data_IF_930374191875
#
_entry.id   IF_930374191875
#
_cell.length_a   1.000
_cell.length_b   1.000
_cell.length_c   1.000
_cell.angle_alpha   90.00
_cell.angle_beta   90.00
_cell.angle_gamma   90.00
#
_symmetry.space_group_name_H-M   'P 1'
#
loop_
_entity.id
_entity.type
_entity.pdbx_description
1 polymer ?
#
# COMPACT_ATOMS: atom_id res chain seq x y z
N UNK A 1 -20.79 14.78 -6.60
CA UNK A 1 -19.81 14.52 -5.60
C UNK A 1 -19.00 12.98 -5.79
N UNK A 2 -18.20 13.07 -7.09
CA UNK A 2 -17.51 11.25 -7.73
C UNK A 2 -16.80 10.81 -6.45
N UNK A 3 -17.06 9.47 -5.67
CA UNK A 3 -16.52 9.35 -4.72
C UNK A 3 -15.46 8.74 -5.24
N UNK A 4 -14.55 9.02 -5.06
CA UNK A 4 -13.40 7.96 -5.51
C UNK A 4 -13.22 6.87 -4.78
N UNK A 5 -12.93 5.14 -5.52
CA UNK A 5 -12.69 4.02 -4.72
C UNK A 5 -11.19 4.22 -4.79
N UNK A 6 -10.85 2.89 -4.62
CA UNK A 6 -9.18 2.42 -4.66
C UNK A 6 -8.79 2.24 -6.03
N UNK A 7 -9.33 2.99 -7.10
CA UNK A 7 -8.57 2.64 -8.38
C UNK A 7 -7.20 2.13 -8.64
N UNK A 8 -6.19 2.55 -7.57
CA UNK A 8 -4.60 1.98 -8.06
C UNK A 8 -5.08 0.53 -7.82
N UNK A 9 -5.54 0.29 -6.62
CA UNK A 9 -5.39 -1.40 -6.22
C UNK A 9 -6.14 -1.85 -7.29
N UNK A 10 -7.20 -1.61 -7.63
CA UNK A 10 -7.98 -2.12 -8.65
C UNK A 10 -7.22 -2.22 -10.11
N UNK A 11 -6.26 -1.19 -10.29
CA UNK A 11 -5.59 -1.31 -11.10
C UNK A 11 -4.54 -2.13 -11.28
N UNK A 12 -3.87 -2.47 -10.44
CA UNK A 12 -2.72 -3.26 -9.90
C UNK A 12 -3.18 -4.71 -10.57
N UNK A 13 -4.84 -5.12 -10.01
CA UNK A 13 -5.39 -6.48 -10.10
C UNK A 13 -5.75 -6.60 -11.26
N UNK A 14 -5.58 -6.21 -12.48
CA UNK A 14 -6.45 -5.84 -13.77
C UNK A 14 -4.40 -6.37 -14.39
N UNK A 15 -4.12 -5.07 -13.93
CA UNK A 15 -2.39 -5.84 -14.95
C UNK A 15 -2.05 -6.82 -14.35
N UNK A 16 -2.22 -7.52 -13.02
CA UNK A 16 -1.33 -8.55 -12.46
C UNK A 16 -2.64 -9.84 -13.16
N UNK A 17 -3.43 -9.72 -13.62
CA UNK A 17 -4.84 -10.34 -14.14
C UNK A 17 -4.24 -10.59 -15.59
N UNK A 18 -3.60 -9.41 -16.33
CA UNK A 18 -3.13 -10.01 -17.73
C UNK A 18 -1.74 -10.53 -18.00
N UNK A 19 -1.02 -10.78 -16.73
CA UNK A 19 -0.14 -12.00 -16.65
C UNK A 19 1.31 -11.36 -16.68
N UNK A 20 1.39 -9.91 -16.00
CA UNK A 20 2.49 -9.34 -15.59
C UNK A 20 2.88 -8.66 -14.38
N UNK A 21 3.66 -9.43 -14.12
CA UNK A 21 4.12 -9.15 -11.98
C UNK A 21 4.06 -7.87 -11.65
N UNK A 22 2.84 -7.67 -10.59
CA UNK A 22 2.92 -6.55 -9.92
C UNK A 22 3.23 -6.21 -8.39
N UNK A 23 4.17 -5.55 -8.03
CA UNK A 23 4.59 -5.34 -6.97
C UNK A 23 4.22 -3.79 -6.49
N UNK A 24 2.90 -3.63 -5.32
CA UNK A 24 2.10 -2.93 -5.24
C UNK A 24 2.83 -2.10 -3.61
N UNK A 25 3.21 -1.00 -3.59
CA UNK A 25 2.98 0.11 -2.33
C UNK A 25 2.40 0.35 -2.25
N UNK A 26 1.92 0.30 -0.88
CA UNK A 26 0.48 1.13 -0.42
C UNK A 26 0.61 1.45 1.02
N UNK A 27 -0.58 2.10 1.83
CA UNK A 27 -0.73 2.56 2.93
C UNK A 27 -1.75 2.29 3.59
N UNK A 28 -2.06 2.37 4.49
CA UNK A 28 -3.41 2.88 5.11
C UNK A 28 -4.11 4.33 4.97
N UNK A 29 -6.02 4.21 4.87
CA UNK A 29 -6.20 5.97 4.70
C UNK A 29 -5.77 6.77 5.78
N UNK A 30 -4.40 7.77 5.37
CA UNK A 30 -4.66 8.63 6.12
C UNK A 30 -5.82 9.90 6.13
N UNK A 31 -6.18 10.36 5.30
CA UNK A 31 -7.22 11.43 4.81
C UNK A 31 -8.57 10.59 4.07
N UNK A 32 -8.35 9.78 3.24
CA UNK A 32 -9.41 9.09 2.93
C UNK A 32 -10.48 7.79 3.10
N UNK A 33 -11.53 7.59 2.83
CA UNK A 33 -13.08 6.80 3.39
C UNK A 33 -11.72 5.30 3.35
N UNK A 34 -11.22 4.88 2.92
CA UNK A 34 -10.15 3.66 2.89
C UNK A 34 -8.83 4.18 1.81
N UNK A 35 -7.83 3.47 2.24
CA UNK A 35 -6.70 3.25 1.46
C UNK A 35 -6.38 1.38 0.89
N UNK A 36 -5.44 1.65 0.27
CA UNK A 36 -5.00 0.29 -0.46
C UNK A 36 -4.94 -1.12 0.44
N UNK A 37 -4.48 -0.59 1.72
CA UNK A 37 -4.11 -1.75 2.28
C UNK A 37 -5.50 -2.13 3.35
N UNK A 38 -6.25 -1.37 3.48
CA UNK A 38 -7.75 -1.37 4.28
C UNK A 38 -8.72 -2.29 3.12
N UNK A 39 -8.39 -2.17 1.67
CA UNK A 39 -9.55 -2.83 1.01
C UNK A 39 -8.69 -4.41 0.65
N UNK A 40 -7.60 -4.20 0.69
CA UNK A 40 -6.68 -5.89 0.71
C UNK A 40 -7.00 -6.71 1.76
N UNK A 41 -6.75 -6.22 3.22
CA UNK A 41 -7.09 -6.31 4.34
C UNK A 41 -8.63 -7.09 4.58
N UNK A 42 -9.88 -6.24 4.03
CA UNK A 42 -11.07 -6.89 3.73
C UNK A 42 -11.54 -8.03 2.77
N UNK A 43 -10.85 -7.92 1.87
CA UNK A 43 -10.62 -9.14 1.13
C UNK A 43 -10.23 -10.54 1.14
N UNK A 44 -9.34 -10.37 2.66
CA UNK A 44 -9.09 -11.12 3.35
C UNK A 44 -7.15 -11.32 3.14
N UNK A 45 -6.49 -10.67 2.39
CA UNK A 45 -4.96 -10.39 2.00
C UNK A 45 -3.99 -10.29 3.66
N UNK A 46 -3.05 -10.80 3.65
CA UNK A 46 -2.48 -10.59 4.39
C UNK A 46 -1.58 -9.58 4.51
N UNK A 47 -1.71 -8.12 4.81
CA UNK A 47 -1.18 -7.03 4.04
C UNK A 47 0.79 -7.01 5.55
N UNK A 48 0.58 -7.76 5.94
CA UNK A 48 1.51 -7.17 6.87
C UNK A 48 2.88 -8.24 6.74
N UNK A 49 3.14 -8.65 5.45
CA UNK A 49 4.22 -9.82 4.96
C UNK A 49 6.07 -8.49 5.18
N UNK A 50 6.86 -9.53 5.47
CA UNK A 50 8.34 -9.27 5.61
C UNK A 50 8.85 -9.83 4.14
N UNK A 51 9.47 -8.51 3.72
CA UNK A 51 10.40 -8.83 2.83
C UNK A 51 10.20 -9.79 2.50
N UNK A 52 11.09 -11.42 2.65
CA UNK A 52 10.78 -12.22 1.87
C UNK A 52 9.70 -13.15 1.48
N UNK A 53 8.51 -12.65 2.77
CA UNK A 53 7.12 -13.50 1.98
C UNK A 53 7.01 -12.47 0.97
N UNK A 54 6.69 -11.44 0.72
CA UNK A 54 6.31 -10.18 -0.18
C UNK A 54 7.37 -10.90 -1.52
N UNK A 55 8.37 -11.25 -1.52
CA UNK A 55 9.14 -11.86 -2.62
C UNK A 55 8.48 -13.19 -3.47
N UNK A 56 8.34 -13.91 -2.20
CA UNK A 56 7.95 -15.06 -2.52
C UNK A 56 6.37 -14.90 -2.97
N UNK A 57 5.63 -14.25 -1.95
CA UNK A 57 4.00 -13.81 -2.74
C UNK A 57 4.31 -13.00 -4.69
N UNK A 58 5.59 -12.53 -4.86
CA UNK A 58 5.27 -12.51 -6.05
C UNK A 58 5.70 -13.60 -7.00
N UNK A 59 6.59 -13.85 -6.34
CA UNK A 59 7.40 -15.18 -7.73
C UNK A 59 5.85 -16.30 -7.77
N UNK A 60 5.26 -16.90 -6.35
CA UNK A 60 4.13 -17.30 -6.74
C UNK A 60 2.60 -17.26 -7.59
N UNK A 61 2.41 -15.91 -7.02
CA UNK A 61 1.11 -15.61 -7.90
C UNK A 61 1.15 -14.34 -8.90
N UNK A 62 2.47 -13.39 -9.04
CA UNK A 62 2.44 -12.37 -9.82
C UNK A 62 2.12 -11.46 -9.41
N UNK A 63 1.63 -11.06 -8.26
CA UNK A 63 1.20 -9.95 -7.03
C UNK A 63 1.41 -10.11 -5.90
N UNK A 64 2.14 -8.85 -5.28
CA UNK A 64 2.86 -8.73 -3.96
C UNK A 64 2.00 -7.19 -3.39
N UNK A 65 1.94 -7.42 -1.88
CA UNK A 65 1.82 -6.03 -1.30
C UNK A 65 2.83 -5.76 -0.77
N UNK A 66 3.48 -4.23 -0.52
CA UNK A 66 4.58 -3.77 -0.03
C UNK A 66 4.25 -2.54 1.00
N UNK A 67 3.70 -3.57 2.45
CA UNK A 67 2.91 -2.47 3.01
C UNK A 67 3.85 -1.49 3.79
N UNK A 68 3.62 0.08 3.54
CA UNK A 68 4.61 0.92 3.69
C UNK A 68 5.25 1.07 5.21
N UNK A 69 4.44 0.48 6.27
CA UNK A 69 5.26 0.73 7.36
C UNK A 69 5.79 -0.54 8.14
N UNK A 70 6.03 -1.58 7.26
CA UNK A 70 6.64 -2.59 7.10
C UNK A 70 8.12 -2.37 6.58
N UNK A 71 8.27 -1.43 5.24
CA UNK A 71 9.28 -1.62 4.09
C UNK A 71 9.80 0.02 4.57
N UNK A 72 9.40 0.79 5.13
CA UNK A 72 9.86 2.13 6.10
C UNK A 72 9.51 2.30 7.36
N UNK A 73 10.13 1.22 8.21
CA UNK A 73 10.08 1.58 9.91
C UNK A 73 11.01 2.53 10.48
N UNK A 74 11.82 2.96 9.62
CA UNK A 74 12.00 4.59 10.04
C UNK A 74 11.43 5.62 10.10
N UNK A 75 10.44 5.53 9.03
CA UNK A 75 9.37 7.09 8.94
C UNK A 75 8.76 7.30 10.42
N UNK A 76 8.71 5.93 11.52
CA UNK A 76 8.30 6.18 12.77
C UNK A 76 8.83 7.64 13.18
N UNK A 77 10.24 7.96 12.90
CA UNK A 77 10.65 8.77 13.79
C UNK A 77 10.55 10.44 12.89
N UNK A 78 9.98 10.23 11.86
CA UNK A 78 9.59 11.50 10.92
C UNK A 78 7.43 11.30 11.04
N UNK A 79 6.83 10.61 11.92
CA UNK A 79 5.20 10.77 12.37
C UNK A 79 5.02 11.56 12.96
N UNK A 80 5.93 11.75 13.84
CA UNK A 80 4.88 12.93 15.09
C UNK A 80 5.68 14.55 14.26
N UNK A 81 6.79 14.49 13.67
CA UNK A 81 6.87 16.12 13.53
C UNK A 81 5.99 16.23 11.92
N UNK A 82 6.01 15.33 10.99
CA UNK A 82 4.78 15.42 10.33
C UNK A 82 3.28 15.85 10.59
N UNK A 83 3.08 14.93 11.64
CA UNK A 83 1.85 15.32 12.26
C UNK A 83 1.57 17.17 12.84
N UNK A 84 2.64 17.21 13.57
CA UNK A 84 2.64 18.68 14.24
C UNK A 84 2.93 20.00 12.51
N UNK A 85 3.51 19.34 11.79
CA UNK A 85 3.88 20.22 10.95
C UNK A 85 2.43 20.69 9.79
N UNK A 86 1.60 19.73 10.00
CA UNK A 86 0.17 19.73 9.45
C UNK A 86 0.02 20.06 8.19
N UNK A 87 1.28 20.17 7.36
CA UNK A 87 1.15 20.57 6.02
C UNK A 87 1.97 19.54 5.15
N UNK A 88 1.82 19.32 3.59
CA UNK A 88 2.66 19.10 2.94
C UNK A 88 3.79 19.24 3.09
N UNK A 89 4.74 17.90 2.65
CA UNK A 89 6.67 18.22 2.71
C UNK A 89 6.58 16.60 1.44
N UNK A 90 8.15 16.93 1.66
CA UNK A 90 8.73 16.36 -0.19
C UNK A 90 8.46 14.53 0.83
N UNK A 91 7.79 14.17 1.79
CA UNK A 91 8.03 12.82 2.39
C UNK A 91 6.25 12.61 1.91
N UNK A 92 5.88 13.38 1.28
CA UNK A 92 4.44 13.14 1.12
C UNK A 92 4.10 13.12 -0.86
N UNK A 93 5.64 13.26 -1.44
CA UNK A 93 5.36 12.58 -2.96
C UNK A 93 5.84 11.49 -3.04
#
# INVERSE_FOLDING_TARGET
MVRNFNVSTTAAFVVAGSGQPVAKHGNRAMSSSSGSADVLEEIGATIELNPKQVEQCLSETGFAFMFAQTFHPSMKFAAIPRKELGIRTFLTF
#
